data_IF_260892090766
#
_entry.id   IF_260892090766
#
_cell.length_a   1.000
_cell.length_b   1.000
_cell.length_c   1.000
_cell.angle_alpha   90.00
_cell.angle_beta   90.00
_cell.angle_gamma   90.00
#
_symmetry.space_group_name_H-M   'P 1'
#
loop_
_entity.id
_entity.type
_entity.pdbx_description
1 polymer ?
#
# COMPACT_ATOMS: atom_id res chain seq x y z
N UNK A 1 -22.86 -5.70 -19.02
CA UNK A 1 -21.46 -5.97 -19.36
C UNK A 1 -21.26 -6.97 -18.31
N UNK A 2 -20.86 -8.27 -18.31
CA UNK A 2 -20.49 -8.94 -16.85
C UNK A 2 -20.77 -10.44 -17.41
N UNK A 3 -19.84 -11.53 -17.71
CA UNK A 3 -19.65 -12.60 -17.73
C UNK A 3 -18.24 -13.23 -17.56
N UNK A 4 -17.72 -12.54 -16.95
CA UNK A 4 -15.93 -12.84 -16.93
C UNK A 4 -15.72 -12.54 -15.52
N UNK A 5 -16.46 -13.30 -14.31
CA UNK A 5 -16.15 -13.06 -13.00
C UNK A 5 -15.46 -14.13 -12.23
N UNK A 6 -14.73 -14.59 -10.94
CA UNK A 6 -14.32 -15.45 -10.54
C UNK A 6 -15.56 -16.65 -10.31
N UNK A 7 -16.89 -16.11 -10.38
CA UNK A 7 -18.03 -16.72 -10.36
C UNK A 7 -18.45 -17.27 -11.34
N UNK A 8 -18.23 -17.18 -12.35
CA UNK A 8 -18.54 -17.71 -13.88
C UNK A 8 -18.14 -18.40 -14.65
N UNK A 9 -17.96 -19.60 -13.41
CA UNK A 9 -17.93 -21.20 -13.78
C UNK A 9 -18.10 -21.91 -12.75
N UNK A 10 -18.94 -22.50 -12.64
CA UNK A 10 -19.66 -23.43 -11.29
C UNK A 10 -18.35 -24.44 -11.01
N UNK A 11 -17.02 -24.48 -11.94
CA UNK A 11 -16.19 -25.25 -11.17
C UNK A 11 -15.41 -25.61 -10.16
N UNK A 12 -15.01 -26.10 -8.73
CA UNK A 12 -14.07 -26.01 -8.12
C UNK A 12 -12.58 -25.34 -8.02
N UNK A 13 -12.56 -25.66 -9.70
CA UNK A 13 -11.06 -24.92 -9.93
C UNK A 13 -10.98 -23.96 -10.35
N UNK A 14 -12.12 -23.52 -11.20
CA UNK A 14 -12.17 -22.35 -11.60
C UNK A 14 -11.69 -20.47 -11.23
N UNK A 15 -11.58 -20.42 -9.49
CA UNK A 15 -11.34 -19.58 -9.15
C UNK A 15 -9.41 -19.28 -9.09
N UNK A 16 -9.06 -20.72 -8.97
CA UNK A 16 -7.63 -20.56 -8.98
C UNK A 16 -6.98 -20.16 -10.39
N UNK A 17 -7.48 -20.56 -11.50
CA UNK A 17 -7.26 -20.23 -13.08
C UNK A 17 -7.26 -18.56 -13.00
N UNK A 18 -8.84 -18.25 -12.64
CA UNK A 18 -9.28 -16.68 -12.47
C UNK A 18 -7.64 -15.68 -11.78
N UNK A 19 -7.50 -16.31 -10.99
CA UNK A 19 -6.44 -15.67 -10.00
C UNK A 19 -5.35 -15.78 -10.60
N UNK A 20 -4.78 -16.67 -11.20
CA UNK A 20 -3.74 -16.91 -12.24
C UNK A 20 -3.64 -16.02 -13.48
N UNK A 21 -5.03 -16.00 -14.31
CA UNK A 21 -5.35 -14.91 -15.22
C UNK A 21 -5.38 -13.60 -14.95
N UNK A 22 -6.13 -13.09 -14.15
CA UNK A 22 -6.47 -11.69 -13.73
C UNK A 22 -5.27 -11.59 -12.92
N UNK A 23 -4.84 -12.21 -11.46
CA UNK A 23 -3.99 -11.28 -10.34
C UNK A 23 -2.76 -11.32 -10.85
N UNK A 24 -2.40 -12.92 -10.82
CA UNK A 24 -0.75 -12.94 -10.98
C UNK A 24 -0.12 -12.91 -12.45
N UNK A 25 -0.90 -13.16 -13.41
CA UNK A 25 -0.18 -12.64 -15.25
C UNK A 25 -0.03 -11.41 -15.28
N UNK A 26 -1.33 -10.28 -14.72
CA UNK A 26 -1.14 -8.80 -15.54
C UNK A 26 0.18 -8.37 -14.28
N UNK A 27 0.74 -8.25 -13.02
CA UNK A 27 1.47 -8.31 -12.24
C UNK A 27 2.86 -9.15 -12.54
N UNK A 28 2.80 -10.02 -12.91
CA UNK A 28 4.26 -10.52 -13.31
C UNK A 28 4.90 -10.52 -14.66
N UNK A 29 4.03 -10.01 -15.16
CA UNK A 29 4.99 -9.39 -16.71
C UNK A 29 5.33 -7.97 -16.48
N UNK A 30 4.97 -7.36 -16.08
CA UNK A 30 5.25 -6.08 -15.49
C UNK A 30 6.67 -6.43 -14.93
N UNK A 31 7.11 -7.15 -14.00
CA UNK A 31 8.08 -7.77 -12.76
C UNK A 31 9.10 -8.10 -13.89
N UNK A 32 8.55 -8.98 -15.08
CA UNK A 32 9.91 -10.12 -15.56
C UNK A 32 10.21 -8.45 -17.11
N UNK A 33 9.16 -7.69 -17.18
CA UNK A 33 9.61 -6.67 -18.06
C UNK A 33 10.79 -5.92 -17.30
N UNK A 34 10.39 -5.32 -15.84
CA UNK A 34 11.45 -5.01 -15.28
C UNK A 34 12.77 -5.56 -15.26
N UNK A 35 12.90 -6.78 -15.10
CA UNK A 35 13.93 -7.71 -15.09
C UNK A 35 14.93 -7.45 -16.36
N UNK A 36 14.17 -7.91 -17.87
CA UNK A 36 14.66 -7.61 -18.97
C UNK A 36 15.43 -6.48 -19.12
N UNK A 37 14.35 -5.62 -18.75
CA UNK A 37 15.39 -3.80 -19.05
C UNK A 37 16.30 -2.95 -17.85
N UNK A 38 16.14 -4.23 -17.10
CA UNK A 38 16.88 -3.15 -15.64
C UNK A 38 18.79 -3.40 -16.46
N UNK A 39 19.04 -4.53 -16.59
CA UNK A 39 20.45 -4.60 -17.21
C UNK A 39 20.95 -3.36 -18.32
N UNK A 40 19.88 -2.34 -18.72
CA UNK A 40 20.48 -1.43 -19.64
C UNK A 40 20.13 0.21 -19.78
N UNK A 41 19.63 0.26 -18.48
CA UNK A 41 19.25 1.49 -17.39
C UNK A 41 20.74 1.71 -16.75
N UNK A 42 20.88 3.06 -16.81
CA UNK A 42 21.77 3.74 -16.20
C UNK A 42 20.87 4.22 -14.51
N UNK A 43 21.70 3.75 -13.89
CA UNK A 43 20.76 3.85 -12.21
C UNK A 43 20.87 5.29 -11.84
N UNK A 44 21.97 5.88 -12.23
CA UNK A 44 21.85 7.44 -12.16
C UNK A 44 21.20 8.40 -13.25
N UNK A 45 20.83 7.72 -14.14
CA UNK A 45 20.01 8.83 -14.95
C UNK A 45 19.09 8.95 -14.73
N UNK A 46 18.02 10.70 -15.04
CA UNK A 46 17.27 11.53 -14.53
C UNK A 46 15.96 10.63 -14.79
N UNK A 47 15.78 9.29 -15.62
CA UNK A 47 14.75 8.91 -15.67
C UNK A 47 14.69 7.74 -14.74
N UNK A 48 15.58 7.66 -14.27
CA UNK A 48 15.48 6.24 -13.16
C UNK A 48 15.31 6.99 -11.94
N UNK A 49 15.41 8.18 -11.28
CA UNK A 49 15.56 9.11 -10.51
C UNK A 49 14.03 9.28 -10.36
N UNK A 50 13.40 10.10 -11.60
CA UNK A 50 11.95 10.60 -11.60
C UNK A 50 11.45 8.91 -11.81
N UNK A 51 11.56 7.72 -12.12
CA UNK A 51 10.68 6.72 -11.31
C UNK A 51 10.84 6.33 -10.06
N UNK A 52 12.18 6.45 -9.68
CA UNK A 52 11.67 6.29 -7.94
C UNK A 52 11.36 7.05 -7.61
N UNK A 53 11.37 8.63 -7.62
CA UNK A 53 10.58 9.52 -6.53
C UNK A 53 8.45 9.42 -6.94
N UNK A 54 8.05 8.77 -8.34
CA UNK A 54 7.32 8.58 -8.72
C UNK A 54 6.77 7.71 -7.33
N UNK A 55 7.46 6.65 -8.03
CA UNK A 55 7.21 5.10 -7.17
C UNK A 55 7.19 5.05 -5.44
N UNK A 56 7.56 6.24 -4.90
CA UNK A 56 7.75 6.62 -3.14
C UNK A 56 6.13 7.42 -3.20
N UNK A 57 6.19 8.72 -4.17
CA UNK A 57 5.17 9.33 -3.80
C UNK A 57 4.02 8.58 -3.40
N UNK A 58 3.53 7.92 -4.76
CA UNK A 58 2.72 7.02 -5.09
C UNK A 58 2.15 5.88 -3.73
N UNK A 59 2.95 5.67 -2.89
CA UNK A 59 2.99 4.92 -1.64
C UNK A 59 2.52 6.03 -0.86
N UNK A 60 2.82 7.33 -0.60
CA UNK A 60 2.78 8.49 0.00
C UNK A 60 1.41 8.56 -0.52
N UNK A 61 1.09 8.88 -1.08
CA UNK A 61 -0.27 9.11 -1.91
C UNK A 61 -1.52 8.48 -1.45
N UNK A 62 -1.72 7.15 -1.70
CA UNK A 62 -2.48 6.25 -0.88
C UNK A 62 -2.30 6.09 0.85
N UNK A 63 -1.46 6.27 1.66
CA UNK A 63 -1.54 6.14 3.32
C UNK A 63 -2.09 7.56 3.05
N UNK A 64 -2.28 8.63 2.53
CA UNK A 64 -2.41 10.25 2.25
C UNK A 64 -3.97 9.81 2.01
N UNK A 65 -4.75 8.92 0.93
CA UNK A 65 -5.58 8.78 0.90
C UNK A 65 -6.20 7.69 1.86
N UNK A 66 -5.94 6.99 2.35
CA UNK A 66 -6.38 6.27 3.56
C UNK A 66 -6.46 7.01 5.02
N UNK A 67 -5.91 8.13 4.76
CA UNK A 67 -6.16 9.18 6.57
C UNK A 67 -6.97 10.32 5.89
N UNK A 68 -6.94 11.21 5.12
CA UNK A 68 -7.82 11.98 4.44
C UNK A 68 -9.48 11.50 4.37
N UNK A 69 -9.15 10.57 3.06
CA UNK A 69 -10.43 10.11 3.17
C UNK A 69 -10.60 8.15 3.06
N UNK A 70 -10.91 8.50 4.43
CA UNK A 70 -10.92 6.75 4.95
C UNK A 70 -11.70 5.96 4.34
N UNK A 71 -12.09 4.91 4.49
CA UNK A 71 -13.28 4.09 3.92
C UNK A 71 -12.95 2.63 5.02
N UNK A 72 -14.49 1.70 5.21
CA UNK A 72 -14.26 1.06 5.95
C UNK A 72 -14.17 1.35 7.60
N UNK A 73 -13.56 0.84 8.56
CA UNK A 73 -13.56 0.99 10.29
C UNK A 73 -12.44 1.88 10.33
N UNK A 74 -11.91 2.30 9.47
CA UNK A 74 -11.02 3.76 10.14
C UNK A 74 -12.04 4.81 9.19
N UNK A 75 -13.01 4.73 8.76
CA UNK A 75 -13.96 5.96 8.75
C UNK A 75 -14.44 6.77 9.53
N UNK A 76 -14.86 5.49 11.02
CA UNK A 76 -15.18 5.53 12.66
C UNK A 76 -14.44 6.37 13.20
N UNK A 77 -12.80 6.66 12.97
CA UNK A 77 -11.83 7.15 13.46
C UNK A 77 -12.02 9.00 13.51
N UNK A 78 -11.98 9.75 14.45
CA UNK A 78 -11.90 11.27 13.75
C UNK A 78 -10.82 11.35 13.60
N UNK A 79 -10.97 12.55 12.66
CA UNK A 79 -9.58 12.56 11.60
C UNK A 79 -8.25 13.09 12.30
N UNK A 80 -8.42 14.10 13.14
CA UNK A 80 -7.46 14.23 13.77
C UNK A 80 -6.43 13.12 14.74
N UNK A 81 -7.16 12.41 15.38
CA UNK A 81 -6.63 10.84 15.46
C UNK A 81 -5.55 10.29 14.81
N UNK A 82 -6.00 10.38 13.29
CA UNK A 82 -5.88 10.16 12.44
C UNK A 82 -4.22 10.40 12.28
N UNK A 83 -4.48 11.75 12.07
CA UNK A 83 -3.31 12.98 11.58
C UNK A 83 -2.56 12.43 12.73
N UNK A 84 -3.16 12.40 13.66
CA UNK A 84 -1.95 12.68 15.03
C UNK A 84 -1.45 11.09 15.29
N UNK A 85 -1.98 10.12 14.60
CA UNK A 85 -1.37 8.71 15.21
C UNK A 85 -0.12 8.75 14.01
N UNK A 86 0.02 9.36 12.65
CA UNK A 86 0.96 9.54 11.75
C UNK A 86 2.01 10.43 12.65
N UNK A 87 1.77 11.47 12.67
CA UNK A 87 2.41 12.35 13.35
C UNK A 87 3.11 11.87 14.07
N UNK A 88 2.81 11.30 15.38
CA UNK A 88 2.82 10.25 16.65
C UNK A 88 4.10 9.43 16.27
N UNK A 89 3.43 8.65 15.29
CA UNK A 89 4.68 7.22 14.74
C UNK A 89 5.53 7.93 14.08
N UNK A 90 5.60 8.96 13.47
CA UNK A 90 7.13 9.47 12.74
C UNK A 90 7.97 10.21 13.95
N UNK A 91 7.42 10.95 14.96
CA UNK A 91 7.96 11.55 16.18
C UNK A 91 8.65 10.03 16.65
N UNK A 92 8.12 9.38 16.51
CA UNK A 92 8.73 8.34 17.61
C UNK A 92 9.65 7.45 16.81
N UNK A 93 9.71 7.43 15.43
CA UNK A 93 10.75 6.78 13.97
C UNK A 93 11.90 7.54 14.76
N UNK A 94 11.89 8.85 14.98
CA UNK A 94 13.29 10.16 14.93
C UNK A 94 13.36 9.85 16.30
N UNK A 95 12.81 9.87 17.07
CA UNK A 95 13.15 9.75 18.66
C UNK A 95 13.92 8.64 19.35
N UNK A 96 13.19 7.30 19.24
CA UNK A 96 13.44 6.00 20.18
C UNK A 96 14.44 5.47 18.43
N UNK A 97 15.61 5.92 18.04
CA UNK A 97 16.71 5.11 17.13
C UNK A 97 16.52 4.47 15.67
N UNK A 98 15.21 5.76 15.03
CA UNK A 98 14.70 4.84 13.71
C UNK A 98 14.24 3.61 13.59
N UNK A 99 13.83 3.03 14.73
CA UNK A 99 13.04 2.11 14.37
C UNK A 99 11.58 1.68 14.13
N UNK A 100 11.49 1.17 12.84
CA UNK A 100 10.46 1.23 12.17
C UNK A 100 9.21 0.89 12.67
N UNK A 101 9.13 -0.67 13.15
CA UNK A 101 8.36 -1.37 14.34
C UNK A 101 8.07 -0.57 15.66
N UNK A 102 8.93 0.07 16.09
CA UNK A 102 8.47 1.27 17.25
C UNK A 102 7.39 2.15 16.83
N UNK A 103 7.67 3.20 15.81
CA UNK A 103 7.05 3.40 15.11
C UNK A 103 5.44 2.82 14.55
N UNK A 104 5.82 2.09 14.31
CA UNK A 104 4.38 1.23 13.53
C UNK A 104 3.54 1.05 15.21
N UNK A 105 4.23 0.03 16.04
CA UNK A 105 3.10 0.18 17.25
C UNK A 105 2.53 1.56 17.86
N UNK A 106 3.50 2.70 17.92
CA UNK A 106 2.92 3.42 18.29
C UNK A 106 1.72 4.19 18.02
N UNK A 107 1.61 3.73 16.17
CA UNK A 107 0.60 4.55 15.40
C UNK A 107 -0.46 3.81 15.62
N UNK A 108 -0.30 2.75 15.33
CA UNK A 108 -1.26 1.59 15.50
C UNK A 108 -1.90 1.73 17.04
N UNK A 109 -1.29 1.52 18.47
CA UNK A 109 -1.99 1.77 19.58
C UNK A 109 -2.64 3.27 19.40
N UNK A 110 -2.56 4.27 19.26
CA UNK A 110 -2.83 5.50 18.89
C UNK A 110 -4.28 5.12 18.22
N UNK A 111 -3.86 4.58 17.12
CA UNK A 111 -5.08 4.26 16.04
C UNK A 111 -6.72 3.34 17.07
N UNK A 112 -6.01 2.76 17.24
CA UNK A 112 -6.66 1.40 18.68
C UNK A 112 -7.20 2.12 19.42
N UNK A 113 -6.67 3.19 20.34
CA UNK A 113 -6.92 3.97 21.45
C UNK A 113 -7.55 4.92 20.89
N UNK A 114 -8.01 5.54 19.78
CA UNK A 114 -9.19 6.30 19.55
C UNK A 114 -10.22 5.92 18.99
N UNK A 115 -10.13 4.47 18.51
CA UNK A 115 -11.10 3.71 17.97
C UNK A 115 -12.34 3.34 19.12
N UNK A 116 -11.61 3.24 20.50
CA UNK A 116 -12.25 2.46 21.37
C UNK A 116 -12.75 3.67 22.19
N UNK A 117 -12.31 5.01 22.10
CA UNK A 117 -12.39 6.14 22.51
C UNK A 117 -13.27 7.38 21.97
N UNK A 118 -14.29 7.03 20.69
CA UNK A 118 -14.64 7.26 19.78
C UNK A 118 -15.82 6.26 19.20
#
# INVERSE_FOLDING_TARGET
>A
MGGWSFTAISEPWWPFVFILLAGWLPTDIWRYLGVLSAGRIDEHSPFAALARTIATSLVAAVIAQLVLFPTGSLAAIAPLVRVGAIAAGFAAYLLLGRRVLVAILIAEAILIGGAVLT
#
